data_IF_923947147198
#
_entry.id   IF_923947147198
#
_cell.length_a   1.000
_cell.length_b   1.000
_cell.length_c   1.000
_cell.angle_alpha   90.00
_cell.angle_beta   90.00
_cell.angle_gamma   90.00
#
_symmetry.space_group_name_H-M   'P 1'
#
loop_
_entity.id
_entity.type
_entity.pdbx_description
1 polymer ?
#
# COMPACT_ATOMS: atom_id res chain seq x y z
N UNK A 1 1.22 5.12 2.57
CA UNK A 1 -0.04 4.87 3.08
C UNK A 1 -0.66 4.42 4.32
N UNK A 2 -1.19 5.06 5.41
CA UNK A 2 -1.38 4.26 6.86
C UNK A 2 -2.71 3.71 6.63
N UNK A 3 -2.22 2.25 7.39
CA UNK A 3 -3.66 0.68 7.82
C UNK A 3 -4.26 1.71 9.07
N UNK A 4 -5.39 1.78 9.32
CA UNK A 4 -6.12 2.58 10.22
C UNK A 4 -7.06 1.40 10.73
N UNK A 5 -7.30 -0.25 9.75
CA UNK A 5 -8.01 -1.25 10.96
C UNK A 5 -7.25 -2.59 9.73
N UNK A 6 -7.57 -3.55 10.68
CA UNK A 6 -7.15 -4.76 10.11
C UNK A 6 -5.23 -5.02 9.42
N UNK A 7 -5.34 -5.46 8.75
CA UNK A 7 -3.82 -6.59 8.32
C UNK A 7 -3.83 -7.12 7.00
N UNK A 8 -2.72 -6.90 6.03
CA UNK A 8 -2.58 -7.83 4.70
C UNK A 8 -1.10 -7.96 5.05
N UNK A 9 -0.84 -8.70 3.84
CA UNK A 9 0.44 -9.16 3.19
C UNK A 9 0.95 -8.57 2.02
N UNK A 10 1.49 -7.64 1.49
CA UNK A 10 2.09 -6.97 0.46
C UNK A 10 2.86 -7.50 0.28
N UNK A 11 3.09 -7.96 -1.67
CA UNK A 11 4.34 -8.57 -2.24
C UNK A 11 4.32 -7.54 -3.16
N UNK A 12 5.79 -7.16 -3.26
CA UNK A 12 6.29 -6.42 -4.05
C UNK A 12 7.82 -6.84 -4.48
N UNK A 13 8.03 -6.95 -6.02
CA UNK A 13 9.59 -7.71 -6.39
C UNK A 13 10.03 -8.95 -5.59
N UNK A 14 8.50 -9.80 -6.17
CA UNK A 14 8.89 -11.31 -4.88
C UNK A 14 8.81 -10.95 -2.92
N UNK A 15 9.12 -10.17 -2.89
CA UNK A 15 9.25 -9.72 -0.94
C UNK A 15 7.76 -9.69 -0.44
N UNK A 16 7.24 -10.45 0.47
CA UNK A 16 6.03 -10.35 1.39
C UNK A 16 6.49 -9.49 2.18
N UNK A 17 5.84 -8.55 2.35
CA UNK A 17 5.97 -7.84 4.00
C UNK A 17 4.38 -7.76 4.68
N UNK A 18 4.35 -8.20 5.56
CA UNK A 18 3.06 -7.97 6.54
C UNK A 18 3.04 -6.59 7.05
N UNK A 19 1.65 -6.21 6.90
CA UNK A 19 1.06 -4.40 7.60
C UNK A 19 0.21 -4.64 7.88
N UNK A 20 -0.28 -3.73 9.06
CA UNK A 20 -1.16 -4.41 10.15
C UNK A 20 -1.48 -2.40 10.71
N UNK A 21 -2.82 -2.71 11.14
CA UNK A 21 -2.96 -1.28 11.89
C UNK A 21 -2.27 -0.53 12.64
N UNK A 22 -2.16 0.44 12.28
CA UNK A 22 -0.86 1.61 12.71
C UNK A 22 0.35 1.65 12.21
N UNK A 23 0.53 0.91 10.73
CA UNK A 23 1.51 0.35 10.19
C UNK A 23 1.35 1.22 8.61
N UNK A 24 2.62 2.03 8.31
CA UNK A 24 2.72 2.82 7.08
C UNK A 24 3.23 1.69 6.16
N UNK A 25 2.97 1.88 4.98
CA UNK A 25 3.42 1.26 3.47
C UNK A 25 3.69 2.93 2.42
N UNK A 26 4.58 2.33 1.60
CA UNK A 26 4.59 3.04 -0.13
C UNK A 26 4.89 2.25 -0.80
N UNK A 27 3.67 2.57 -2.32
CA UNK A 27 3.99 1.57 -3.25
C UNK A 27 4.58 3.18 -4.03
N UNK A 28 5.48 3.12 -4.74
CA UNK A 28 6.30 3.38 -5.90
C UNK A 28 5.37 3.64 -7.34
N UNK A 29 4.84 4.27 -8.45
CA UNK A 29 4.43 4.62 -8.76
C UNK A 29 4.12 3.26 -10.14
N UNK A 30 3.45 3.21 -10.70
CA UNK A 30 3.45 1.95 -11.70
C UNK A 30 4.08 0.40 -10.98
N UNK A 31 4.12 -0.04 -9.58
CA UNK A 31 4.90 -1.32 -9.15
C UNK A 31 4.01 -2.17 -9.13
N UNK A 32 3.71 -3.21 -9.84
CA UNK A 32 3.07 -4.18 -9.39
C UNK A 32 3.05 -4.85 -7.66
N UNK A 33 1.84 -4.82 -7.52
CA UNK A 33 1.68 -5.52 -6.29
C UNK A 33 0.93 -6.61 -5.77
N UNK A 34 0.83 -7.79 -5.24
CA UNK A 34 -0.34 -8.38 -4.65
C UNK A 34 -0.96 -8.24 -3.42
N UNK A 35 -1.86 -8.28 -2.98
CA UNK A 35 -2.66 -7.93 -1.40
C UNK A 35 -3.29 -9.13 -1.37
N UNK A 36 -2.90 -9.48 -0.04
CA UNK A 36 -3.70 -10.86 0.03
C UNK A 36 -3.89 -10.37 2.27
N UNK A 37 -5.41 -10.21 2.08
CA UNK A 37 -6.34 -9.88 3.26
C UNK A 37 -6.22 -10.62 4.49
N UNK A 38 -6.09 -10.05 5.40
CA UNK A 38 -6.28 -11.06 6.52
C UNK A 38 -8.00 -11.56 6.43
N UNK A 39 -8.49 -12.21 7.73
CA UNK A 39 -10.13 -12.40 7.77
C UNK A 39 -10.71 -11.16 8.19
N UNK A 40 -10.24 -10.10 8.33
CA UNK A 40 -11.08 -8.88 8.98
C UNK A 40 -11.26 -7.92 7.71
N UNK A 41 -10.25 -8.30 6.60
CA UNK A 41 -9.97 -7.10 5.72
C UNK A 41 -9.01 -6.14 6.19
N UNK A 42 -9.04 -5.14 5.36
CA UNK A 42 -8.15 -4.01 5.77
C UNK A 42 -8.75 -2.62 4.92
N UNK A 43 -8.31 -1.35 6.25
CA UNK A 43 -8.74 0.02 5.80
C UNK A 43 -7.39 1.12 5.83
N UNK A 44 -7.10 1.46 5.11
CA UNK A 44 -5.94 2.24 4.93
C UNK A 44 -6.53 3.77 4.03
N UNK A 45 -5.79 4.39 4.78
CA UNK A 45 -5.58 6.26 4.03
C UNK A 45 -4.56 6.32 3.44
N UNK A 46 -4.94 6.55 1.56
CA UNK A 46 -3.65 6.91 0.70
C UNK A 46 -3.45 8.16 0.57
N UNK A 47 -2.70 9.22 0.73
CA UNK A 47 -2.44 10.36 0.04
C UNK A 47 -1.44 9.38 -1.43
N UNK A 48 -1.79 10.54 -2.17
CA UNK A 48 -1.51 9.95 -3.85
C UNK A 48 -0.45 11.60 -4.23
N UNK A 49 1.11 11.25 -4.72
CA UNK A 49 1.49 12.11 -5.20
C UNK A 49 1.28 12.09 -6.89
N UNK A 50 0.39 12.74 -6.97
CA UNK A 50 0.92 12.82 -8.57
C UNK A 50 1.85 14.19 -9.33
N UNK A 51 2.55 13.77 -9.85
CA UNK A 51 3.94 14.75 -11.23
C UNK A 51 2.71 16.14 -10.76
N UNK A 52 3.44 17.03 -10.61
CA UNK A 52 3.02 19.03 -11.27
C UNK A 52 3.64 18.37 -12.82
N UNK A 53 2.17 18.75 -13.37
CA UNK A 53 2.11 18.08 -14.98
C UNK A 53 3.46 19.02 -15.50
N UNK A 54 4.12 18.42 -16.47
CA UNK A 54 5.43 18.37 -17.08
C UNK A 54 4.40 19.82 -18.15
N UNK A 55 4.74 21.28 -18.24
CA UNK A 55 4.28 22.02 -19.56
C UNK A 55 5.02 21.13 -20.52
N UNK A 56 4.02 20.69 -21.75
CA UNK A 56 4.84 20.50 -22.59
C UNK A 56 5.48 21.75 -23.45
#
# INVERSE_FOLDING_TARGET
ALVVQGEFWLTMDGQTRHVKAGDTFKLTRDVMHQETYGAQGAVFWAARRHPHGASS
#
